data_IF_702367500540
#
_entry.id   IF_702367500540
#
_cell.length_a   1.000
_cell.length_b   1.000
_cell.length_c   1.000
_cell.angle_alpha   90.00
_cell.angle_beta   90.00
_cell.angle_gamma   90.00
#
_symmetry.space_group_name_H-M   'P 1'
#
loop_
_entity.id
_entity.type
_entity.pdbx_description
1 polymer ?
#
# COMPACT_ATOMS: atom_id res chain seq x y z
N UNK A 1 -20.59 -7.93 -6.06
CA UNK A 1 -20.15 -7.44 -4.70
C UNK A 1 -18.20 -7.90 -5.41
N UNK A 2 -17.61 -8.40 -5.35
CA UNK A 2 -16.89 -9.54 -5.75
C UNK A 2 -15.67 -8.02 -6.53
N UNK A 3 -16.20 -7.79 -7.77
CA UNK A 3 -15.53 -6.58 -8.66
C UNK A 3 -15.10 -5.51 -7.35
N UNK A 4 -16.33 -4.96 -6.77
CA UNK A 4 -15.81 -3.67 -5.48
C UNK A 4 -14.81 -4.36 -4.34
N UNK A 5 -14.93 -5.00 -4.39
CA UNK A 5 -14.13 -5.94 -3.54
C UNK A 5 -12.16 -6.18 -3.91
N UNK A 6 -12.75 -6.51 -4.83
CA UNK A 6 -11.32 -6.77 -6.26
C UNK A 6 -10.54 -5.29 -6.26
N UNK A 7 -11.35 -3.92 -6.59
CA UNK A 7 -10.82 -2.97 -6.75
C UNK A 7 -10.64 -2.27 -5.51
N UNK A 8 -11.29 -2.46 -4.38
CA UNK A 8 -10.93 -1.55 -3.42
C UNK A 8 -9.47 -2.25 -2.80
N UNK A 9 -9.16 -3.43 -2.68
CA UNK A 9 -8.51 -4.19 -2.34
C UNK A 9 -7.02 -3.84 -3.20
N UNK A 10 -7.04 -4.16 -4.33
CA UNK A 10 -5.97 -3.68 -5.27
C UNK A 10 -6.01 -1.86 -5.08
N UNK A 11 -6.39 -0.74 -4.65
CA UNK A 11 -6.29 0.68 -4.43
C UNK A 11 -5.88 0.25 -3.16
N UNK A 12 -6.22 -0.25 -2.18
CA UNK A 12 -5.22 0.16 -0.67
C UNK A 12 -3.74 -1.06 -0.86
N UNK A 13 -3.54 -1.52 -1.80
CA UNK A 13 -2.55 -2.42 -2.11
C UNK A 13 -1.42 -1.25 -2.41
N UNK A 14 -2.68 -0.75 -3.65
CA UNK A 14 -1.41 0.97 -4.06
C UNK A 14 -0.84 1.87 -3.08
N UNK A 15 -1.99 2.28 -2.75
CA UNK A 15 -1.68 2.95 -0.99
C UNK A 15 -0.87 2.80 -0.42
N UNK A 16 -0.66 1.39 0.21
CA UNK A 16 0.02 0.64 1.06
C UNK A 16 1.72 0.27 0.72
N UNK A 17 1.54 -0.04 -0.56
CA UNK A 17 2.90 0.16 -1.72
C UNK A 17 3.82 1.94 -1.38
N UNK A 18 2.69 2.47 -1.91
CA UNK A 18 3.39 3.92 -2.28
C UNK A 18 3.91 4.55 -0.75
N UNK A 19 3.28 4.36 -0.23
CA UNK A 19 3.30 4.36 1.36
C UNK A 19 4.77 3.83 2.00
N UNK A 20 4.78 2.43 1.62
CA UNK A 20 6.21 1.97 2.34
C UNK A 20 7.19 2.05 0.99
N UNK A 21 6.92 2.79 -0.12
CA UNK A 21 8.42 3.15 -0.57
C UNK A 21 8.42 4.87 -0.75
N UNK A 22 8.34 5.36 0.62
CA UNK A 22 8.07 6.73 0.49
C UNK A 22 7.71 7.59 -0.43
N UNK A 23 6.96 7.31 -1.46
CA UNK A 23 6.67 8.23 -2.59
C UNK A 23 5.20 9.05 -2.05
N UNK A 24 4.45 8.12 -1.52
CA UNK A 24 3.69 9.15 -0.78
C UNK A 24 3.62 8.87 0.87
N UNK A 25 3.95 10.36 2.00
CA UNK A 25 4.04 10.34 2.98
C UNK A 25 2.97 11.21 3.66
N UNK A 26 2.00 9.59 4.33
CA UNK A 26 0.76 10.81 5.14
C UNK A 26 1.13 11.15 6.58
N UNK A 27 2.59 10.74 6.80
CA UNK A 27 2.88 11.14 8.18
C UNK A 27 4.32 12.40 7.97
N UNK A 28 4.29 12.66 7.14
CA UNK A 28 5.01 13.95 6.87
C UNK A 28 4.47 14.83 8.16
N UNK A 29 5.24 15.05 9.08
CA UNK A 29 5.34 15.99 10.07
C UNK A 29 4.65 17.17 9.64
N UNK A 30 3.95 18.11 9.52
CA UNK A 30 3.78 19.60 9.05
C UNK A 30 4.83 20.69 9.97
N UNK A 31 5.37 19.98 11.65
CA UNK A 31 6.50 20.69 12.42
C UNK A 31 7.78 20.49 12.31
N UNK A 32 8.03 19.33 10.75
CA UNK A 32 9.39 19.24 10.74
C UNK A 32 10.17 17.93 12.21
N UNK A 33 9.57 17.23 12.37
CA UNK A 33 9.41 16.57 13.74
C UNK A 33 9.45 15.19 13.05
N UNK A 34 10.67 15.18 12.25
CA UNK A 34 10.95 14.05 11.15
C UNK A 34 11.48 12.65 12.29
N UNK A 35 11.89 12.46 13.48
CA UNK A 35 11.83 11.47 14.28
C UNK A 35 11.39 10.36 14.35
N UNK A 36 9.87 10.76 14.64
CA UNK A 36 8.55 9.79 14.48
C UNK A 36 8.44 9.03 12.96
N UNK A 37 8.59 9.82 11.84
CA UNK A 37 8.63 9.61 10.43
C UNK A 37 9.65 8.50 10.60
N UNK A 38 10.99 8.82 10.93
CA UNK A 38 11.98 7.81 10.50
C UNK A 38 11.79 6.69 11.10
N UNK A 39 11.64 6.94 12.73
CA UNK A 39 11.26 5.54 13.41
C UNK A 39 10.14 4.87 13.31
N UNK A 40 9.40 5.22 12.11
CA UNK A 40 8.14 4.54 11.65
C UNK A 40 8.29 4.04 10.67
N UNK A 41 9.13 4.57 9.69
CA UNK A 41 9.55 3.58 8.33
C UNK A 41 10.75 2.72 8.72
N UNK A 42 11.31 2.91 9.57
CA UNK A 42 12.20 1.89 9.67
C UNK A 42 11.87 0.69 10.32
N UNK A 43 10.56 1.06 11.07
CA UNK A 43 9.77 -0.63 11.91
C UNK A 43 9.02 -1.04 10.69
N UNK A 44 8.60 -0.10 9.93
CA UNK A 44 7.30 -0.73 9.23
C UNK A 44 7.28 -0.67 7.74
N UNK A 45 8.51 0.15 7.34
CA UNK A 45 8.33 0.55 5.80
C UNK A 45 8.56 -0.81 5.35
N UNK A 46 9.80 -1.42 5.89
CA UNK A 46 10.12 -3.00 4.64
C UNK A 46 8.87 -3.49 4.82
N UNK A 47 7.59 -3.89 5.84
CA UNK A 47 6.73 -4.32 5.74
C UNK A 47 5.13 -4.02 4.91
N UNK A 48 5.69 -2.59 4.88
CA UNK A 48 4.34 -1.98 3.76
C UNK A 48 4.64 -2.26 2.60
N UNK A 49 6.56 -2.23 1.99
CA UNK A 49 6.86 -2.39 0.98
C UNK A 49 6.42 -3.84 0.81
N UNK A 50 6.80 -4.64 0.92
CA UNK A 50 6.79 -6.07 0.94
C UNK A 50 5.44 -6.53 0.93
N UNK A 51 4.53 -5.79 2.20
CA UNK A 51 3.19 -6.43 2.06
C UNK A 51 2.19 -5.59 1.23
N UNK A 52 2.44 -4.63 0.94
CA UNK A 52 2.15 -3.45 0.12
C UNK A 52 2.67 -4.39 -1.48
N UNK A 53 3.23 -4.62 -2.18
CA UNK A 53 3.52 -5.20 -2.75
C UNK A 53 2.74 -6.85 -3.40
N UNK A 54 2.81 -7.36 -2.48
CA UNK A 54 1.96 -8.52 -2.04
C UNK A 54 0.60 -8.84 -2.33
N UNK A 55 0.17 -7.59 -1.65
CA UNK A 55 -1.58 -7.26 -1.75
C UNK A 55 -2.20 -6.40 -3.42
N UNK A 56 -0.77 -6.05 -3.87
CA UNK A 56 -1.41 -5.05 -5.30
C UNK A 56 -1.49 -6.60 -6.11
N UNK A 57 -0.48 -7.65 -5.78
CA UNK A 57 -0.58 -8.66 -6.97
C UNK A 57 -1.39 -9.91 -6.54
N UNK A 58 -2.23 -9.96 -5.29
CA UNK A 58 -2.81 -10.78 -5.05
C UNK A 58 -4.47 -10.00 -5.61
N UNK A 59 -4.60 -8.61 -5.47
CA UNK A 59 -5.64 -7.79 -6.27
C UNK A 59 -5.74 -7.87 -8.04
N UNK A 60 -4.77 -7.52 -8.46
CA UNK A 60 -3.87 -7.62 -9.96
C UNK A 60 -4.65 -9.15 -10.19
N UNK A 61 -4.15 -9.85 -9.65
CA UNK A 61 -4.63 -11.66 -10.12
C UNK A 61 -6.21 -11.99 -9.93
N UNK A 62 -6.62 -11.60 -8.19
CA UNK A 62 -7.98 -11.84 -8.89
C UNK A 62 -9.23 -10.62 -9.66
N UNK A 63 -8.50 -9.62 -9.95
CA UNK A 63 -9.20 -8.74 -10.85
C UNK A 63 -9.06 -9.29 -12.36
N UNK A 64 -7.96 -9.86 -12.51
CA UNK A 64 -7.77 -10.43 -14.14
C UNK A 64 -8.46 -11.94 -14.07
N UNK A 65 -8.73 -12.77 -12.63
CA UNK A 65 -9.61 -14.10 -12.94
C UNK A 65 -10.92 -13.85 -12.36
N UNK A 66 -11.87 -12.68 -12.32
CA UNK A 66 -12.99 -12.17 -12.36
C UNK A 66 -13.20 -11.35 -13.14
N UNK A 67 -12.18 -10.91 -14.47
CA UNK A 67 -12.78 -9.98 -16.09
C UNK A 67 -12.71 -11.75 -16.47
N UNK A 68 -14.28 -11.62 -17.42
CA UNK A 68 -14.51 -12.75 -18.12
C UNK A 68 -13.65 -12.25 -19.56
N UNK A 69 -13.05 -13.22 -19.33
CA UNK A 69 -12.61 -13.30 -21.25
C UNK A 69 -13.11 -14.67 -21.54
#
# INVERSE_FOLDING_TARGET
MDLFYGFFNTLLGILATLIGFKIYRPFKSKDGNTEKEELWYRKFGTFYKIGGIFMLVLGVIKLLNNLPF
#
